data_IF_122569784419
#
_entry.id   IF_122569784419
#
_cell.length_a   1.000
_cell.length_b   1.000
_cell.length_c   1.000
_cell.angle_alpha   90.00
_cell.angle_beta   90.00
_cell.angle_gamma   90.00
#
_symmetry.space_group_name_H-M   'P 1'
#
loop_
_entity.id
_entity.type
_entity.pdbx_description
1 polymer ?
#
# COMPACT_ATOMS: atom_id res chain seq x y z
N UNK A 1 -9.82 4.60 9.12
CA UNK A 1 -8.88 3.84 7.88
C UNK A 1 -10.18 3.01 7.86
N UNK A 2 -10.49 2.59 6.45
CA UNK A 2 -11.34 1.34 6.00
C UNK A 2 -11.51 0.03 6.68
N UNK A 3 -12.40 -0.74 6.77
CA UNK A 3 -12.59 -2.25 7.39
C UNK A 3 -11.66 -2.75 6.60
N UNK A 4 -12.06 -2.74 4.87
CA UNK A 4 -10.98 -3.93 4.65
C UNK A 4 -9.77 -3.97 4.48
N UNK A 5 -8.97 -2.73 4.88
CA UNK A 5 -7.91 -2.91 4.93
C UNK A 5 -7.50 -3.26 6.31
N UNK A 6 -8.13 -2.88 7.35
CA UNK A 6 -7.79 -3.50 8.66
C UNK A 6 -8.14 -4.65 9.06
N UNK A 7 -9.40 -5.14 8.66
CA UNK A 7 -9.13 -6.67 8.74
C UNK A 7 -8.20 -7.73 8.06
N UNK A 8 -7.81 -7.38 6.55
CA UNK A 8 -6.69 -7.65 5.90
C UNK A 8 -5.22 -7.38 6.34
N UNK A 9 -5.12 -6.44 7.62
CA UNK A 9 -3.99 -6.35 8.14
C UNK A 9 -2.90 -7.32 7.66
N UNK A 10 -2.84 -8.50 8.66
CA UNK A 10 -2.03 -9.52 8.51
C UNK A 10 -1.40 -9.77 7.31
N UNK A 11 -2.19 -10.31 6.62
CA UNK A 11 -2.03 -10.90 5.04
C UNK A 11 -1.47 -9.88 4.15
N UNK A 12 -1.89 -8.30 4.61
CA UNK A 12 -1.09 -7.31 3.85
C UNK A 12 0.43 -7.40 4.00
N UNK A 13 0.71 -7.03 5.64
CA UNK A 13 1.82 -7.08 5.57
C UNK A 13 2.83 -8.60 5.80
N UNK A 14 2.66 -9.37 5.44
CA UNK A 14 2.65 -10.93 5.17
C UNK A 14 3.33 -10.89 3.77
N UNK A 15 2.35 -10.73 2.91
CA UNK A 15 2.52 -10.37 1.17
C UNK A 15 3.31 -9.63 1.27
N UNK A 16 3.50 -8.07 1.88
CA UNK A 16 4.82 -6.98 1.32
C UNK A 16 6.02 -7.88 2.00
N UNK A 17 6.19 -8.08 3.57
CA UNK A 17 7.31 -9.04 3.43
C UNK A 17 7.91 -9.82 2.81
N UNK A 18 6.97 -10.69 2.06
CA UNK A 18 7.31 -11.79 1.03
C UNK A 18 8.22 -10.70 -0.72
N UNK A 19 8.00 -9.84 -0.55
CA UNK A 19 8.51 -9.14 -1.61
C UNK A 19 9.30 -8.19 -1.12
N UNK A 20 9.45 -8.08 -0.12
CA UNK A 20 10.92 -7.44 0.46
C UNK A 20 10.31 -5.87 0.60
N UNK A 21 9.39 -5.53 1.12
CA UNK A 21 8.78 -4.74 1.72
C UNK A 21 8.92 -4.32 3.56
N UNK A 22 9.79 -3.58 4.07
CA UNK A 22 9.89 -3.32 5.56
C UNK A 22 8.70 -2.66 6.34
N UNK A 23 8.14 -1.78 5.39
CA UNK A 23 7.34 -0.83 5.89
C UNK A 23 5.95 -0.99 4.96
N UNK A 24 5.03 -1.15 5.36
CA UNK A 24 3.43 -0.35 4.91
C UNK A 24 2.65 1.04 5.04
N UNK A 25 2.83 2.10 4.84
CA UNK A 25 1.21 2.57 5.26
C UNK A 25 0.53 3.10 4.00
N UNK A 26 -1.39 2.93 4.65
CA UNK A 26 -2.37 3.41 3.71
C UNK A 26 -2.24 5.21 3.71
N UNK A 27 -2.76 5.56 2.48
CA UNK A 27 -3.10 7.04 2.54
C UNK A 27 -4.13 6.97 1.24
N UNK A 28 -5.16 7.83 1.01
CA UNK A 28 -5.96 8.14 0.03
C UNK A 28 -6.94 7.61 0.58
N UNK A 29 -8.05 7.33 -0.08
CA UNK A 29 -9.68 7.02 0.51
C UNK A 29 -9.67 5.72 1.73
N UNK A 30 -9.12 5.12 1.51
CA UNK A 30 -8.83 4.12 2.74
C UNK A 30 -8.44 4.80 3.97
N UNK A 31 -7.32 5.18 3.62
CA UNK A 31 -6.92 6.16 4.98
C UNK A 31 -7.85 6.85 5.46
N UNK A 32 -8.64 8.13 4.57
CA UNK A 32 -9.40 8.93 5.31
C UNK A 32 -10.79 8.75 5.81
N UNK A 33 -10.88 6.97 5.17
CA UNK A 33 -12.56 6.19 5.89
C UNK A 33 -13.80 6.74 5.11
N UNK A 34 -13.60 7.58 3.48
CA UNK A 34 -14.14 7.77 2.70
C UNK A 34 -14.51 7.11 1.26
N UNK A 35 -13.89 5.75 1.18
CA UNK A 35 -13.94 4.77 0.01
C UNK A 35 -14.85 4.60 -0.13
N UNK A 36 -15.20 4.72 -1.23
CA UNK A 36 -16.22 3.92 -2.35
C UNK A 36 -16.22 2.79 -2.63
N UNK A 37 -17.35 1.67 -3.19
CA UNK A 37 -17.19 -0.20 -3.22
C UNK A 37 -15.99 0.03 -4.61
N UNK A 38 -15.94 1.05 -5.33
CA UNK A 38 -14.66 1.15 -6.56
C UNK A 38 -13.66 1.73 -5.85
N UNK A 39 -13.36 2.15 -4.81
CA UNK A 39 -12.24 2.44 -4.39
C UNK A 39 -10.75 1.92 -4.66
N UNK A 40 -9.90 2.76 -5.08
CA UNK A 40 -8.82 1.82 -4.81
C UNK A 40 -7.81 2.16 -3.66
N UNK A 41 -6.57 1.11 -3.14
CA UNK A 41 -6.21 0.89 -1.74
C UNK A 41 -5.03 1.39 -2.40
N UNK A 42 -4.49 2.67 -2.03
CA UNK A 42 -3.26 3.29 -2.34
C UNK A 42 -1.96 2.84 -1.01
N UNK A 43 -1.09 2.74 -1.22
CA UNK A 43 0.12 2.26 -0.51
C UNK A 43 1.04 2.63 -0.67
N UNK A 44 1.85 3.17 0.46
CA UNK A 44 3.33 4.00 0.55
C UNK A 44 4.27 2.80 1.13
N UNK A 45 5.02 2.57 0.68
CA UNK A 45 5.78 1.39 1.14
C UNK A 45 7.18 1.97 1.04
N UNK A 46 8.10 1.76 2.14
CA UNK A 46 9.71 1.10 2.47
C UNK A 46 10.09 0.12 2.09
N UNK A 47 11.22 -0.04 0.91
CA UNK A 47 11.68 -1.30 0.38
C UNK A 47 12.86 -1.45 0.95
N UNK A 48 12.94 -2.52 1.42
CA UNK A 48 14.34 -3.29 1.56
C UNK A 48 15.30 -3.57 0.55
N UNK A 49 16.84 -3.95 1.30
CA UNK A 49 17.39 -4.22 0.41
C UNK A 49 17.46 -4.93 -0.70
N UNK A 50 16.39 -5.86 -0.51
CA UNK A 50 16.06 -7.01 -1.52
C UNK A 50 14.63 -7.72 -2.00
N UNK A 51 14.14 -6.57 -2.73
CA UNK A 51 13.06 -6.55 -3.08
C UNK A 51 12.76 -7.87 -4.15
N UNK A 52 11.57 -8.29 -3.97
CA UNK A 52 11.17 -9.24 -5.37
C UNK A 52 11.32 -8.96 -6.38
N UNK A 53 11.75 -9.97 -7.38
CA UNK A 53 11.91 -9.95 -9.26
C UNK A 53 11.31 -9.32 -9.56
N UNK A 54 10.49 -9.14 -9.41
CA UNK A 54 8.86 -8.27 -9.87
C UNK A 54 8.61 -7.43 -9.52
N UNK A 55 8.81 -6.78 -8.44
CA UNK A 55 8.70 -5.65 -7.69
C UNK A 55 8.39 -4.32 -8.18
N UNK A 56 7.68 -3.45 -8.22
CA UNK A 56 6.32 -3.64 -7.40
C UNK A 56 4.97 -4.55 -7.87
N UNK A 57 5.22 -5.03 -9.50
CA UNK A 57 3.97 -5.40 -10.17
C UNK A 57 3.79 -7.01 -9.13
N UNK A 58 4.54 -8.15 -8.92
CA UNK A 58 4.17 -8.91 -8.47
C UNK A 58 3.72 -8.60 -7.03
N UNK A 59 3.73 -8.13 -6.21
CA UNK A 59 2.75 -7.07 -4.40
C UNK A 59 1.86 -6.90 -5.42
N UNK A 60 1.65 -5.86 -6.04
CA UNK A 60 0.32 -5.29 -6.70
C UNK A 60 -0.54 -6.39 -6.93
N UNK A 61 -0.27 -7.30 -8.17
CA UNK A 61 -0.93 -8.56 -8.24
C UNK A 61 -1.67 -9.59 -7.06
N UNK A 62 -0.69 -9.81 -6.15
CA UNK A 62 -0.77 -10.41 -4.96
C UNK A 62 -1.81 -9.93 -3.95
N UNK A 63 -1.76 -8.35 -3.97
CA UNK A 63 -2.74 -7.94 -3.12
C UNK A 63 -3.93 -7.37 -3.75
N UNK A 64 -4.09 -7.70 -4.94
CA UNK A 64 -5.21 -7.38 -5.70
C UNK A 64 -6.25 -8.58 -5.82
N UNK A 65 -5.41 -9.58 -5.72
CA UNK A 65 -6.26 -11.00 -5.89
C UNK A 65 -6.66 -11.15 -4.09
N UNK A 66 -5.63 -10.28 -2.85
CA UNK A 66 -6.12 -10.83 -1.45
C UNK A 66 -7.93 -9.48 -1.59
N UNK A 67 -7.15 -8.26 -2.07
CA UNK A 67 -8.62 -7.46 -1.34
C UNK A 67 -9.76 -7.54 -2.26
N UNK A 68 -9.35 -7.70 -3.72
CA UNK A 68 -10.28 -8.03 -4.66
C UNK A 68 -10.68 -6.20 -4.68
N UNK A 69 -9.80 -5.26 -5.00
CA UNK A 69 -9.57 -4.10 -5.63
C UNK A 69 -8.04 -3.73 -6.30
N UNK A 70 -8.49 -2.78 -7.20
CA UNK A 70 -7.37 -2.50 -7.57
C UNK A 70 -6.37 -1.40 -6.65
N UNK A 71 -5.11 -1.57 -6.31
CA UNK A 71 -4.54 -1.38 -5.32
C UNK A 71 -2.96 -0.85 -6.31
N UNK A 72 -2.26 0.41 -5.58
CA UNK A 72 -1.60 1.13 -5.96
C UNK A 72 -0.42 0.77 -4.88
N UNK A 73 0.89 0.75 -5.55
CA UNK A 73 1.71 0.70 -4.62
C UNK A 73 3.00 2.08 -4.95
N UNK A 74 3.05 2.49 -4.14
CA UNK A 74 4.32 3.71 -4.22
C UNK A 74 5.22 3.74 -3.23
N UNK A 75 6.61 3.85 -4.21
CA UNK A 75 7.72 3.86 -2.86
C UNK A 75 8.09 5.36 -1.66
N UNK A 76 8.69 5.11 -0.84
CA UNK A 76 8.83 6.75 -0.80
C UNK A 76 9.94 7.27 -1.39
N UNK A 77 10.72 6.62 -2.59
CA UNK A 77 11.92 6.99 -3.07
C UNK A 77 10.89 7.59 -4.83
N UNK A 78 10.10 6.93 -4.84
CA UNK A 78 9.43 7.25 -5.97
C UNK A 78 8.05 8.44 -6.09
N UNK A 79 8.06 8.79 -4.48
CA UNK A 79 7.03 9.96 -4.34
C UNK A 79 8.01 10.86 -5.33
N UNK A 80 6.94 12.27 -5.63
CA UNK A 80 7.07 13.21 -6.38
C UNK A 80 6.95 14.61 -5.27
N UNK A 81 7.97 15.12 -5.21
CA UNK A 81 8.31 16.46 -4.42
C UNK A 81 6.58 17.01 -4.02
N UNK A 82 6.15 17.18 -5.01
CA UNK A 82 4.73 17.50 -5.39
C UNK A 82 3.61 17.27 -4.34
N UNK A 83 3.76 15.94 -4.35
CA UNK A 83 2.58 14.92 -3.53
C UNK A 83 3.12 14.88 -2.33
N UNK A 84 4.42 14.66 -2.10
CA UNK A 84 5.15 13.82 -0.77
C UNK A 84 4.61 14.19 0.31
N UNK A 85 4.39 15.77 0.66
CA UNK A 85 4.39 15.95 1.65
C UNK A 85 2.78 16.00 2.17
N UNK A 86 1.69 16.17 0.97
CA UNK A 86 0.62 15.47 1.46
C UNK A 86 -0.13 14.31 1.99
N UNK A 87 0.62 13.20 0.83
CA UNK A 87 0.80 11.87 0.92
C UNK A 87 1.97 11.14 2.35
N UNK A 88 2.54 11.65 2.94
CA UNK A 88 3.13 11.64 4.36
C UNK A 88 2.48 12.05 5.18
N UNK A 89 1.42 13.01 5.30
CA UNK A 89 0.97 13.62 5.94
C UNK A 89 -0.61 12.97 6.15
N UNK A 90 -1.13 12.48 5.02
CA UNK A 90 -2.27 11.50 5.14
C UNK A 90 -1.93 9.63 5.71
N UNK A 91 -0.51 9.23 4.96
CA UNK A 91 -0.55 8.33 5.35
C UNK A 91 -0.69 7.53 6.88
N UNK A 92 -0.87 6.46 7.01
CA UNK A 92 -1.12 5.74 8.26
C UNK A 92 -0.66 4.24 8.17
N UNK A 93 0.42 4.14 9.14
CA UNK A 93 1.09 3.04 9.50
C UNK A 93 0.02 1.83 9.31
N UNK A 94 0.38 0.50 9.02
CA UNK A 94 0.00 -0.61 9.32
C UNK A 94 0.74 -1.66 9.96
#
# INVERSE_FOLDING_TARGET
MEDLVRTKREQILRLARRHGVTAVRVFGSMARGDAGPTSDVDLLVDVGPQPSAWFPGGLVADLEQLLGRRVQVVTERGLDDLLSDRVRAEAVPL
#
